data_IF_062409603810
#
_entry.id   IF_062409603810
#
_cell.length_a   1.000
_cell.length_b   1.000
_cell.length_c   1.000
_cell.angle_alpha   90.00
_cell.angle_beta   90.00
_cell.angle_gamma   90.00
#
_symmetry.space_group_name_H-M   'P 1'
#
loop_
_entity.id
_entity.type
_entity.pdbx_description
1 polymer ?
#
# COMPACT_ATOMS: atom_id res chain seq x y z
N UNK A 1 15.01 -2.35 4.51
CA UNK A 1 16.01 -2.21 3.81
C UNK A 1 16.50 -1.55 2.61
N UNK A 2 17.56 -1.10 2.42
CA UNK A 2 17.41 -0.37 1.24
C UNK A 2 19.11 -1.12 0.32
N UNK A 3 18.69 -1.63 -0.79
CA UNK A 3 19.24 -2.82 -1.49
C UNK A 3 20.09 -1.66 -2.89
N UNK A 4 21.08 -1.74 -3.20
CA UNK A 4 22.12 -1.15 -3.80
C UNK A 4 21.40 -1.28 -5.47
N UNK A 5 21.08 -0.17 -6.09
CA UNK A 5 20.47 -0.25 -8.10
C UNK A 5 19.22 -0.44 -7.50
N UNK A 6 18.40 -0.37 -6.57
CA UNK A 6 16.54 -0.97 -6.19
C UNK A 6 16.16 0.68 -6.18
N UNK A 7 14.91 1.19 -6.92
CA UNK A 7 15.01 2.18 -6.92
C UNK A 7 13.68 2.70 -6.04
N UNK A 8 13.64 1.70 -5.18
CA UNK A 8 12.83 1.44 -4.06
C UNK A 8 12.99 1.30 -2.95
N UNK A 9 12.58 1.57 -2.12
CA UNK A 9 12.49 1.15 -0.28
C UNK A 9 11.96 0.52 0.29
N UNK A 10 12.34 -0.47 0.60
CA UNK A 10 11.59 -2.12 1.29
C UNK A 10 11.97 -1.88 2.93
N UNK A 11 10.93 -2.10 3.67
CA UNK A 11 10.09 -1.99 4.93
C UNK A 11 10.08 -3.36 5.29
N UNK A 12 10.97 -3.83 6.16
CA UNK A 12 10.38 -5.15 6.98
C UNK A 12 9.85 -5.16 7.67
N UNK A 13 8.46 -5.37 8.64
CA UNK A 13 8.32 -5.35 9.75
C UNK A 13 7.78 -6.41 10.66
N UNK A 14 8.19 -6.76 11.44
CA UNK A 14 7.70 -8.16 12.13
C UNK A 14 7.32 -7.71 13.46
N UNK A 15 5.75 -8.06 13.83
CA UNK A 15 4.85 -7.38 14.74
C UNK A 15 4.43 -8.86 15.83
N UNK A 16 4.68 -8.88 16.97
CA UNK A 16 4.09 -9.42 17.60
C UNK A 16 2.30 -8.76 18.04
N UNK A 17 1.69 -9.42 17.79
CA UNK A 17 0.34 -8.89 17.54
C UNK A 17 -0.32 -9.79 18.83
N UNK A 18 -0.58 -9.06 20.05
CA UNK A 18 -1.04 -9.36 21.52
C UNK A 18 -2.63 -8.92 21.90
N UNK A 19 -3.05 -7.57 20.76
CA UNK A 19 -3.79 -6.42 20.78
C UNK A 19 -5.06 -6.66 20.43
N UNK A 20 -6.22 -6.01 21.69
CA UNK A 20 -7.61 -6.15 21.62
C UNK A 20 -8.14 -4.72 21.05
N UNK A 21 -9.25 -5.02 20.01
CA UNK A 21 -9.92 -3.89 19.38
C UNK A 21 -9.02 -2.68 18.88
N UNK A 22 -7.76 -3.38 17.98
CA UNK A 22 -7.41 -2.42 17.58
C UNK A 22 -6.78 -2.54 16.37
N UNK A 23 -6.23 -1.78 15.70
CA UNK A 23 -5.91 -1.11 14.11
C UNK A 23 -4.66 -0.66 13.60
N UNK A 24 -3.81 -1.40 12.86
CA UNK A 24 -2.63 -1.30 12.72
C UNK A 24 -2.75 -0.09 11.58
N UNK A 25 -2.07 0.35 11.18
CA UNK A 25 -1.87 1.23 10.01
C UNK A 25 -0.57 1.94 9.96
N UNK A 26 0.19 2.00 8.83
CA UNK A 26 1.00 2.63 8.63
C UNK A 26 0.86 4.07 7.11
N UNK A 27 1.22 5.46 7.50
CA UNK A 27 0.81 6.21 6.94
C UNK A 27 2.30 6.80 6.56
N UNK A 28 1.94 7.44 4.64
CA UNK A 28 3.39 7.70 4.16
C UNK A 28 2.52 9.03 4.25
N UNK A 29 2.87 10.44 4.23
CA UNK A 29 2.94 11.41 3.67
C UNK A 29 3.79 11.55 2.86
N UNK A 30 2.89 11.82 1.24
CA UNK A 30 3.70 12.13 0.39
C UNK A 30 3.30 13.78 -0.36
N UNK A 31 4.51 14.50 -0.39
CA UNK A 31 4.10 15.80 -0.72
C UNK A 31 3.61 15.84 -1.91
N UNK A 32 2.60 15.11 -3.17
CA UNK A 32 1.89 15.06 -3.78
C UNK A 32 0.89 15.28 -3.90
N UNK A 33 0.05 16.35 -4.74
CA UNK A 33 -1.24 17.07 -4.78
C UNK A 33 -1.83 16.19 -5.98
N UNK A 34 -2.62 15.48 -6.18
CA UNK A 34 -2.99 14.77 -6.94
C UNK A 34 -4.99 14.53 -6.50
N UNK A 35 -5.98 14.77 -6.94
CA UNK A 35 -7.34 14.86 -7.27
C UNK A 35 -7.53 13.22 -7.15
N UNK A 36 -7.33 12.51 -7.79
CA UNK A 36 -7.12 11.03 -7.75
C UNK A 36 -5.93 10.46 -7.30
N UNK A 37 -6.41 8.93 -7.06
CA UNK A 37 -4.92 8.16 -7.24
C UNK A 37 -5.31 6.61 -7.51
N UNK A 38 -4.61 6.15 -7.84
CA UNK A 38 -4.88 4.74 -8.99
C UNK A 38 -4.43 3.67 -8.10
N UNK A 39 -5.16 2.50 -7.91
CA UNK A 39 -5.02 1.75 -7.42
C UNK A 39 -4.89 -0.05 -8.28
N UNK A 40 -4.23 -0.82 -8.39
CA UNK A 40 -4.25 -2.11 -8.81
C UNK A 40 -5.44 -2.96 -8.24
N UNK A 41 -6.21 -3.19 -9.73
CA UNK A 41 -7.11 -3.96 -9.20
C UNK A 41 -6.39 -5.43 -10.36
N UNK A 42 -7.50 -6.50 -10.18
CA UNK A 42 -6.91 -7.92 -11.26
C UNK A 42 -7.57 -7.37 -12.64
N UNK A 43 -6.19 -7.58 -13.75
CA UNK A 43 -6.36 -7.20 -14.83
C UNK A 43 -6.52 -5.68 -15.05
N UNK A 44 -6.02 -4.85 -14.26
CA UNK A 44 -6.43 -3.34 -14.39
C UNK A 44 -6.25 -2.31 -13.27
N UNK A 45 -6.07 -1.04 -13.67
CA UNK A 45 -6.01 -0.42 -12.76
C UNK A 45 -7.16 0.82 -12.62
N UNK A 46 -7.54 0.91 -11.46
CA UNK A 46 -8.42 1.98 -11.03
C UNK A 46 -8.13 3.28 -10.70
N UNK A 47 -8.98 4.56 -10.67
CA UNK A 47 -8.38 5.54 -10.44
C UNK A 47 -9.65 5.86 -9.48
N UNK A 48 -9.49 6.68 -7.99
CA UNK A 48 -10.19 6.88 -7.13
C UNK A 48 -10.34 8.36 -6.70
N UNK A 49 -11.41 8.98 -6.44
CA UNK A 49 -10.92 10.55 -5.94
C UNK A 49 -9.95 10.20 -4.47
N UNK A 50 -9.15 11.17 -4.22
CA UNK A 50 -8.40 11.63 -2.80
C UNK A 50 -9.37 12.46 -1.55
N UNK A 51 -10.34 12.36 -1.91
CA UNK A 51 -11.29 13.70 -1.50
C UNK A 51 -12.35 13.17 -0.85
N UNK A 52 -13.51 14.16 -0.03
CA UNK A 52 -14.79 13.50 0.40
C UNK A 52 -15.53 14.14 0.16
N UNK A 53 -16.21 14.93 -1.23
CA UNK A 53 -16.75 15.41 -1.49
C UNK A 53 -18.30 15.29 -1.97
N UNK A 54 -18.46 13.52 -2.00
CA UNK A 54 -19.97 12.76 -1.92
C UNK A 54 -20.03 12.16 -0.44
N UNK A 55 -20.94 11.86 -0.27
CA UNK A 55 -21.34 11.13 0.86
C UNK A 55 -20.79 9.34 0.30
N UNK A 56 -20.69 8.93 -1.01
CA UNK A 56 -20.14 7.85 -1.15
C UNK A 56 -18.70 7.84 -1.11
N UNK A 57 -18.19 9.23 -1.32
CA UNK A 57 -16.52 9.44 -0.55
C UNK A 57 -16.40 9.01 0.29
N UNK A 58 -17.42 9.35 1.58
CA UNK A 58 -17.27 9.26 2.64
C UNK A 58 -17.20 7.73 3.29
N UNK A 59 -18.23 6.87 2.51
CA UNK A 59 -18.19 5.68 2.97
C UNK A 59 -16.95 4.73 2.55
N UNK A 60 -15.65 5.46 1.76
CA UNK A 60 -14.75 4.86 1.49
C UNK A 60 -13.68 5.07 2.13
N UNK A 61 -13.78 4.56 3.36
CA UNK A 61 -12.25 5.08 4.16
C UNK A 61 -11.13 4.26 4.05
N UNK A 62 -11.43 2.56 3.24
CA UNK A 62 -10.90 2.10 2.71
C UNK A 62 -10.95 1.11 1.36
N UNK A 63 -9.95 1.03 0.69
CA UNK A 63 -9.72 0.49 -0.63
C UNK A 63 -9.20 -0.50 -0.96
N UNK A 64 -9.67 -1.68 -1.71
CA UNK A 64 -8.62 -2.89 -1.94
C UNK A 64 -7.80 -2.21 -3.21
N UNK A 65 -6.30 -2.91 -2.80
CA UNK A 65 -5.23 -2.24 -3.45
C UNK A 65 -4.75 -4.08 -4.04
N UNK A 66 -4.41 -4.79 -4.76
CA UNK A 66 -3.87 -5.71 -5.21
C UNK A 66 -2.29 -5.44 -4.49
N UNK A 67 -1.74 -5.79 -5.74
CA UNK A 67 0.09 -5.05 -5.47
C UNK A 67 0.31 -4.31 -5.09
N UNK A 68 -0.26 -2.80 -5.51
CA UNK A 68 0.52 -1.59 -5.62
C UNK A 68 -0.88 -0.53 -5.63
N UNK A 69 -0.31 0.16 -4.98
CA UNK A 69 -1.11 1.70 -5.13
C UNK A 69 -0.15 3.32 -5.66
N UNK A 70 -0.90 4.11 -6.19
CA UNK A 70 0.12 5.36 -6.95
C UNK A 70 -0.94 6.29 -6.69
N UNK A 71 0.12 7.41 -6.69
CA UNK A 71 -0.05 8.63 -6.22
C UNK A 71 0.98 9.69 -6.81
N UNK A 72 0.52 10.07 -8.53
CA UNK A 72 1.23 10.88 -8.60
C UNK A 72 0.46 12.04 -9.24
N UNK A 73 1.31 13.39 -9.79
CA UNK A 73 1.21 14.73 -9.86
C UNK A 73 2.03 14.55 -10.80
N UNK A 74 2.17 15.67 -11.70
CA UNK A 74 3.13 16.02 -13.02
C UNK A 74 4.40 16.43 -12.67
N UNK A 75 5.20 15.44 -12.60
CA UNK A 75 7.05 15.11 -12.77
C UNK A 75 7.01 14.53 -11.90
N UNK A 76 6.60 14.29 -10.76
CA UNK A 76 7.19 13.26 -8.86
C UNK A 76 5.37 12.71 -9.22
N UNK A 77 5.90 11.26 -8.24
CA UNK A 77 4.61 10.24 -7.91
C UNK A 77 5.22 9.51 -6.97
N UNK A 78 4.56 9.04 -6.02
CA UNK A 78 4.88 7.64 -5.14
C UNK A 78 3.82 6.63 -5.20
N UNK A 79 4.66 5.52 -5.29
CA UNK A 79 3.93 4.49 -5.31
C UNK A 79 4.08 3.46 -4.17
N UNK A 80 3.00 3.09 -3.33
CA UNK A 80 3.51 1.93 -2.57
C UNK A 80 3.07 0.70 -3.26
N UNK A 81 4.24 -0.36 -3.10
CA UNK A 81 4.15 -1.52 -3.76
C UNK A 81 4.09 -2.62 -1.97
N UNK A 82 3.04 -3.58 -1.83
CA UNK A 82 2.90 -4.58 -1.38
C UNK A 82 2.61 -5.91 -1.98
N UNK A 83 3.01 -6.83 -0.90
CA UNK A 83 3.37 -8.17 -0.93
C UNK A 83 2.04 -8.92 -0.41
N UNK A 84 1.63 -8.58 0.41
CA UNK A 84 0.39 -9.58 0.81
C UNK A 84 -0.97 -8.76 1.84
N UNK A 85 -0.86 -7.16 2.17
CA UNK A 85 -2.09 -6.68 2.10
C UNK A 85 -2.82 -5.91 1.33
N UNK A 86 -4.03 -5.89 1.48
CA UNK A 86 -5.33 -6.02 0.41
C UNK A 86 -5.93 -4.57 0.63
N UNK A 87 -5.42 -3.73 1.90
CA UNK A 87 -6.93 -2.49 2.40
C UNK A 87 -5.36 -1.38 2.46
N UNK A 88 -5.64 -0.45 1.70
CA UNK A 88 -5.12 0.85 1.33
C UNK A 88 -5.60 1.85 1.35
N UNK A 89 -5.82 3.68 1.64
CA UNK A 89 -6.36 4.38 1.62
C UNK A 89 -5.48 5.03 1.32
N UNK A 90 -5.94 6.66 0.48
CA UNK A 90 -5.40 7.36 0.36
C UNK A 90 -6.44 8.63 0.19
N UNK A 91 -5.61 9.60 1.19
CA UNK A 91 -6.69 11.09 2.17
C UNK A 91 -5.77 12.26 1.45
N UNK A 92 -5.95 12.83 0.69
CA UNK A 92 -5.61 14.07 0.13
C UNK A 92 -3.97 13.31 -0.64
N UNK A 93 -2.97 13.72 0.04
CA UNK A 93 -1.77 13.57 -0.24
C UNK A 93 -0.84 12.41 0.76
N UNK A 94 -1.75 11.64 2.13
CA UNK A 94 -1.47 10.54 2.65
C UNK A 94 -1.68 9.21 1.85
N UNK A 95 -0.79 8.57 2.26
CA UNK A 95 -1.31 6.95 1.60
C UNK A 95 -1.11 6.32 2.83
N UNK A 96 -1.89 5.43 3.28
CA UNK A 96 -1.97 4.56 3.96
C UNK A 96 -2.80 3.53 3.89
N UNK A 97 -1.94 2.25 4.45
CA UNK A 97 -1.81 0.70 4.73
C UNK A 97 -2.22 0.03 5.57
N UNK A 98 -3.32 -0.56 5.89
CA UNK A 98 -4.06 -1.54 6.85
C UNK A 98 -2.90 -2.83 7.32
N UNK A 99 -2.24 -3.13 7.77
CA UNK A 99 -1.60 -4.32 8.69
C UNK A 99 -2.52 -5.26 9.46
N UNK A 100 -3.07 -4.97 10.11
CA UNK A 100 -3.04 -5.79 11.23
C UNK A 100 -4.24 -5.61 12.03
N UNK A 101 -6.13 -6.32 12.07
CA UNK A 101 -7.04 -6.15 12.95
C UNK A 101 -6.83 -6.67 14.00
N UNK A 102 -6.97 -6.36 15.38
CA UNK A 102 -7.61 -6.99 16.05
C UNK A 102 -8.95 -7.48 16.67
N UNK A 103 -10.01 -7.51 15.53
CA UNK A 103 -11.16 -7.63 15.48
C UNK A 103 -11.50 -8.85 16.78
N UNK A 104 -12.51 -8.94 17.81
CA UNK A 104 -12.96 -10.25 19.15
C UNK A 104 -14.44 -11.14 18.52
N UNK A 105 -14.63 -10.46 17.31
CA UNK A 105 -16.01 -10.96 16.96
C UNK A 105 -15.77 -11.55 15.37
N UNK A 106 -16.17 -12.23 15.25
CA UNK A 106 -16.44 -13.83 15.46
C UNK A 106 -15.58 -14.43 16.35
N UNK A 107 -14.28 -14.44 16.17
CA UNK A 107 -13.35 -15.11 16.17
C UNK A 107 -12.52 -14.25 17.63
N UNK A 108 -11.83 -14.64 19.14
CA UNK A 108 -11.59 -14.01 19.86
C UNK A 108 -9.92 -13.87 19.64
N UNK A 109 -9.56 -14.51 19.05
CA UNK A 109 -8.29 -14.61 18.83
C UNK A 109 -7.70 -14.27 17.22
N UNK A 110 -8.30 -13.53 16.82
CA UNK A 110 -7.98 -13.30 15.15
C UNK A 110 -7.06 -12.35 14.88
N UNK A 111 -5.79 -12.83 14.29
CA UNK A 111 -4.53 -12.17 13.99
C UNK A 111 -3.91 -12.27 15.01
N UNK A 112 -4.04 -13.48 16.39
CA UNK A 112 -3.12 -12.97 16.95
C UNK A 112 -1.81 -13.86 17.10
N UNK A 113 -0.26 -13.32 17.51
CA UNK A 113 0.94 -14.14 16.92
C UNK A 113 1.78 -12.89 16.34
N UNK A 114 2.54 -13.78 15.50
CA UNK A 114 3.71 -13.20 14.99
C UNK A 114 3.30 -12.82 13.85
N UNK A 115 3.63 -11.64 13.42
CA UNK A 115 3.01 -11.75 11.62
C UNK A 115 4.76 -10.55 11.71
N UNK A 116 5.29 -10.84 9.75
CA UNK A 116 5.58 -10.80 9.15
C UNK A 116 5.12 -9.50 7.60
N UNK A 117 5.51 -8.49 7.48
CA UNK A 117 4.69 -8.28 6.46
C UNK A 117 6.10 -7.39 5.69
N UNK A 118 6.22 -7.23 4.34
CA UNK A 118 7.24 -6.10 3.35
C UNK A 118 6.54 -5.82 2.69
N UNK A 119 6.87 -4.27 2.87
CA UNK A 119 5.96 -3.54 1.82
C UNK A 119 7.45 -2.29 1.37
N UNK A 120 6.93 -1.75 0.14
CA UNK A 120 8.11 -0.83 -0.49
C UNK A 120 7.43 0.23 -0.75
N UNK A 121 8.49 1.07 -0.60
CA UNK A 121 8.10 2.72 -1.31
C UNK A 121 8.97 3.26 -2.48
N UNK A 122 8.26 3.55 -3.50
CA UNK A 122 9.08 3.92 -4.90
C UNK A 122 8.55 5.21 -5.24
N UNK A 123 9.28 5.88 -5.51
CA UNK A 123 9.31 7.50 -5.91
C UNK A 123 9.48 7.07 -7.70
N UNK A 124 8.65 7.72 -8.02
CA UNK A 124 8.73 7.72 -9.31
C UNK A 124 8.90 9.29 -10.24
N UNK A 125 9.09 9.16 -11.24
CA UNK A 125 9.07 10.50 -12.21
C UNK A 125 7.52 10.76 -12.98
N UNK A 126 6.37 11.76 -12.46
CA UNK A 126 5.21 11.44 -12.76
C UNK A 126 4.84 11.64 -14.23
N UNK A 127 5.47 10.81 -15.27
CA UNK A 127 4.75 10.58 -15.88
C UNK A 127 3.50 9.14 -15.36
N UNK A 128 2.10 10.04 -15.31
CA UNK A 128 1.11 9.05 -14.93
C UNK A 128 0.88 7.22 -15.05
N UNK A 129 0.63 6.76 -14.26
CA UNK A 129 0.90 5.44 -14.09
C UNK A 129 1.31 4.83 -15.57
N UNK A 130 2.44 4.98 -15.54
CA UNK A 130 2.99 4.06 -16.84
C UNK A 130 3.09 2.26 -16.73
N UNK A 131 1.92 1.21 -16.72
CA UNK A 131 2.45 -0.05 -15.75
C UNK A 131 3.45 -0.83 -16.12
N UNK A 132 4.32 -0.07 -17.30
CA UNK A 132 5.17 -0.41 -17.98
C UNK A 132 6.92 -0.41 -16.91
N UNK A 133 6.90 0.52 -16.12
CA UNK A 133 8.15 0.60 -14.96
C UNK A 133 7.83 0.89 -13.66
N UNK A 134 6.34 0.10 -13.19
CA UNK A 134 5.90 -0.60 -11.83
C UNK A 134 5.98 -2.14 -12.57
N UNK A 135 5.53 -2.60 -13.58
CA UNK A 135 5.35 -3.96 -13.50
C UNK A 135 7.07 -4.86 -13.34
N UNK A 136 7.98 -4.06 -13.96
CA UNK A 136 9.48 -4.94 -13.94
C UNK A 136 10.01 -4.52 -12.23
N UNK A 137 9.64 -3.46 -11.74
CA UNK A 137 10.04 -2.88 -10.33
C UNK A 137 9.53 -3.78 -9.51
N UNK A 138 8.07 -4.36 -9.39
CA UNK A 138 7.34 -4.86 -8.68
C UNK A 138 7.19 -6.81 -8.85
N UNK A 139 8.08 -6.78 -10.07
CA UNK A 139 8.17 -8.72 -10.36
C UNK A 139 9.34 -8.61 -9.82
N UNK A 140 10.62 -7.82 -9.80
CA UNK A 140 11.55 -8.26 -9.08
C UNK A 140 11.19 -7.48 -7.19
N UNK A 141 10.70 -7.00 -7.16
CA UNK A 141 10.01 -7.00 -5.43
C UNK A 141 9.14 -8.19 -4.98
N UNK A 142 8.17 -8.82 -5.75
CA UNK A 142 7.78 -9.72 -5.53
C UNK A 142 8.70 -11.23 -5.64
N UNK A 143 9.36 -10.86 -6.26
CA UNK A 143 10.75 -12.18 -6.80
C UNK A 143 11.76 -12.61 -5.49
N UNK A 144 12.04 -10.78 -5.09
CA UNK A 144 12.68 -10.90 -3.49
C UNK A 144 12.35 -11.00 -2.57
N UNK A 145 10.95 -10.81 -2.75
CA UNK A 145 10.01 -11.15 -1.04
C UNK A 145 9.59 -12.49 -0.86
N UNK A 146 9.63 -13.24 -2.00
CA UNK A 146 9.77 -14.79 -2.51
C UNK A 146 10.94 -16.02 -2.00
N UNK A 147 11.72 -14.93 -2.32
CA UNK A 147 13.48 -15.74 -2.40
C UNK A 147 13.83 -15.78 -0.62
N UNK A 148 12.96 -14.59 0.27
CA UNK A 148 13.28 -15.03 1.60
C UNK A 148 12.10 -15.64 2.14
N UNK A 149 11.26 -16.46 1.85
CA UNK A 149 10.87 -17.66 2.43
C UNK A 149 10.37 -18.67 1.84
N UNK A 150 11.58 -19.38 1.76
CA UNK A 150 12.34 -20.84 1.18
C UNK A 150 13.51 -21.43 1.95
#
# INVERSE_FOLDING_TARGET
VLDVGCPYVRFHTEVHWHEAHKFLKVEFPARVRSPQATYEVQFGHLQRPTHHNTSWDWARFEVWAHRWMDLSEHGFGLALLNDCKYGASVRGNVLSLSLLRAPKAPDATADMGRHEFTYALMPHKGEGCCPALLCPSLSRFLAAAGEENA
#
